data_IF_409237249896
#
_entry.id   IF_409237249896
#
_cell.length_a   1.000
_cell.length_b   1.000
_cell.length_c   1.000
_cell.angle_alpha   90.00
_cell.angle_beta   90.00
_cell.angle_gamma   90.00
#
_symmetry.space_group_name_H-M   'P 1'
#
loop_
_entity.id
_entity.type
_entity.pdbx_description
1 polymer ?
#
# COMPACT_ATOMS: atom_id res chain seq x y z
N UNK A 1 -7.87 26.47 6.54
CA UNK A 1 -9.03 26.15 5.90
C UNK A 1 -9.31 24.59 6.22
N UNK A 2 -10.26 24.54 5.96
CA UNK A 2 -11.22 23.62 6.98
C UNK A 2 -11.32 22.53 5.48
N UNK A 3 -10.95 21.52 5.91
CA UNK A 3 -11.17 20.54 4.48
C UNK A 3 -12.15 19.13 5.85
N UNK A 4 -13.15 18.72 5.91
CA UNK A 4 -13.75 18.04 6.65
C UNK A 4 -14.56 17.04 5.59
N UNK A 5 -13.44 16.25 5.27
CA UNK A 5 -13.91 15.00 4.06
C UNK A 5 -13.12 13.72 4.08
N UNK A 6 -13.88 12.82 4.51
CA UNK A 6 -13.57 11.05 4.70
C UNK A 6 -12.95 10.91 3.58
N UNK A 7 -11.89 10.61 2.89
CA UNK A 7 -11.23 10.36 2.36
C UNK A 7 -11.18 8.96 1.96
N UNK A 8 -12.14 8.42 1.42
CA UNK A 8 -12.78 6.65 0.82
C UNK A 8 -11.78 6.76 -0.66
N UNK A 9 -10.31 6.67 -0.63
CA UNK A 9 -9.64 5.79 -1.76
C UNK A 9 -10.43 4.62 -2.48
N UNK A 10 -10.77 4.54 -3.32
CA UNK A 10 -10.88 3.42 -4.32
C UNK A 10 -10.65 3.25 -5.83
N UNK A 11 -9.20 2.98 -5.98
CA UNK A 11 -8.72 2.73 -7.34
C UNK A 11 -9.47 1.72 -8.20
N UNK A 12 -9.68 2.39 -9.21
CA UNK A 12 -10.42 1.46 -10.20
C UNK A 12 -9.72 1.55 -11.49
N UNK A 13 -8.30 0.54 -11.85
CA UNK A 13 -7.36 0.91 -12.99
C UNK A 13 -8.38 -0.56 -13.85
N UNK A 14 -8.97 -0.16 -14.57
CA UNK A 14 -9.08 -0.89 -16.16
C UNK A 14 -8.14 -0.38 -17.06
N UNK A 15 -7.08 -1.02 -17.40
CA UNK A 15 -6.10 -1.40 -18.45
C UNK A 15 -5.77 0.27 -19.45
N UNK A 16 -4.44 0.58 -19.33
CA UNK A 16 -3.90 1.39 -20.22
C UNK A 16 -2.48 1.05 -20.44
N UNK A 17 -2.21 0.22 -21.30
CA UNK A 17 -0.99 0.12 -22.61
C UNK A 17 -0.75 -1.09 -22.93
N UNK A 18 -1.26 -1.46 -24.37
CA UNK A 18 -1.23 -2.65 -25.36
C UNK A 18 0.10 -2.45 -26.07
N UNK A 19 0.99 -1.68 -26.06
CA UNK A 19 1.97 -1.99 -27.21
C UNK A 19 3.37 -2.46 -26.91
N UNK A 20 3.49 -3.43 -25.47
CA UNK A 20 4.43 -3.86 -24.89
C UNK A 20 3.77 -5.47 -24.48
N UNK A 21 3.98 -6.20 -25.29
CA UNK A 21 4.01 -8.15 -24.91
C UNK A 21 3.89 -8.33 -23.22
N UNK A 22 2.76 -9.02 -23.02
CA UNK A 22 2.70 -9.63 -21.40
C UNK A 22 4.20 -10.50 -21.45
N UNK A 23 4.40 -10.93 -22.29
CA UNK A 23 5.14 -12.20 -22.40
C UNK A 23 6.60 -12.25 -21.61
N UNK A 24 7.73 -11.18 -21.89
CA UNK A 24 8.88 -10.49 -21.46
C UNK A 24 8.82 -9.99 -19.97
N UNK A 25 8.18 -9.97 -19.31
CA UNK A 25 7.96 -9.54 -17.80
C UNK A 25 8.34 -10.94 -17.29
N UNK A 26 7.27 -12.37 -17.87
CA UNK A 26 7.03 -13.42 -16.91
C UNK A 26 8.42 -14.52 -17.13
N UNK A 27 8.89 -15.07 -17.61
CA UNK A 27 9.68 -16.00 -18.01
C UNK A 27 10.83 -16.02 -16.63
N UNK A 28 11.54 -14.37 -16.24
CA UNK A 28 12.47 -14.82 -15.21
C UNK A 28 11.83 -14.88 -13.76
N UNK A 29 10.36 -14.76 -13.70
CA UNK A 29 9.87 -14.79 -12.24
C UNK A 29 9.67 -16.11 -11.78
N UNK A 30 9.45 -17.47 -12.20
CA UNK A 30 8.93 -18.71 -11.99
C UNK A 30 9.43 -19.37 -11.03
N UNK A 31 10.93 -18.89 -10.34
CA UNK A 31 11.70 -19.26 -9.72
C UNK A 31 12.17 -19.45 -8.13
N UNK A 32 11.60 -18.09 -7.33
CA UNK A 32 11.90 -17.99 -6.48
C UNK A 32 10.71 -17.74 -5.60
N UNK A 33 10.58 -17.73 -3.95
CA UNK A 33 9.76 -17.88 -3.71
C UNK A 33 9.73 -16.39 -2.88
N UNK A 34 8.80 -15.50 -2.71
CA UNK A 34 8.82 -14.35 -1.90
C UNK A 34 10.06 -13.84 -0.69
N UNK A 35 10.08 -14.90 0.11
CA UNK A 35 11.44 -14.23 0.79
C UNK A 35 12.50 -14.32 0.57
N UNK A 36 12.88 -14.72 -0.31
CA UNK A 36 14.55 -14.57 -1.14
C UNK A 36 14.52 -13.24 -2.08
N UNK A 37 13.62 -12.51 -2.59
CA UNK A 37 13.50 -11.51 -3.37
C UNK A 37 13.61 -10.11 -2.43
N UNK A 38 13.14 -9.76 -1.23
CA UNK A 38 13.54 -8.99 -0.19
C UNK A 38 14.49 -8.74 0.01
N UNK A 39 15.15 -9.67 0.59
CA UNK A 39 16.98 -10.30 0.81
C UNK A 39 18.06 -10.11 0.14
N UNK A 40 17.61 -9.81 -1.12
CA UNK A 40 18.59 -10.14 -2.59
C UNK A 40 19.20 -8.48 -2.87
N UNK A 41 20.48 -8.47 -2.84
CA UNK A 41 21.35 -7.55 -3.51
C UNK A 41 20.59 -7.06 -4.84
N UNK A 42 19.64 -8.11 -5.45
CA UNK A 42 19.12 -7.78 -6.91
C UNK A 42 18.03 -7.23 -6.81
N UNK A 43 17.59 -6.58 -5.50
CA UNK A 43 16.19 -5.99 -5.33
C UNK A 43 16.87 -4.44 -5.71
N UNK A 44 17.70 -3.97 -4.54
CA UNK A 44 18.05 -2.78 -4.49
C UNK A 44 18.43 -2.35 -5.82
N UNK A 45 19.30 -3.35 -6.98
CA UNK A 45 19.67 -3.17 -8.22
C UNK A 45 18.47 -3.05 -9.59
N UNK A 46 17.65 -3.86 -8.86
CA UNK A 46 16.60 -4.09 -10.54
C UNK A 46 15.05 -2.72 -9.71
N UNK A 47 15.03 -2.73 -8.58
CA UNK A 47 13.99 -1.61 -8.13
C UNK A 47 14.94 -0.29 -8.52
N UNK A 48 16.37 -0.06 -8.64
CA UNK A 48 17.04 1.20 -9.22
C UNK A 48 17.01 0.84 -10.90
N UNK A 49 16.58 -0.26 -11.86
CA UNK A 49 16.60 -0.23 -12.91
C UNK A 49 14.98 0.04 -13.65
N UNK A 50 14.07 -0.59 -13.37
CA UNK A 50 12.68 0.09 -13.64
C UNK A 50 12.36 1.43 -12.47
N UNK A 51 11.46 2.32 -13.62
CA UNK A 51 11.34 3.46 -13.15
C UNK A 51 10.80 4.13 -11.26
N UNK A 52 10.15 3.56 -10.78
CA UNK A 52 9.82 3.62 -9.64
C UNK A 52 11.51 4.07 -8.67
N UNK A 53 12.32 3.74 -8.94
CA UNK A 53 13.13 4.29 -8.06
C UNK A 53 13.37 6.04 -8.39
N UNK A 54 12.49 6.73 -9.52
CA UNK A 54 11.97 7.85 -9.34
C UNK A 54 11.09 8.29 -8.71
N UNK A 55 10.45 7.63 -8.02
CA UNK A 55 9.16 8.38 -7.27
C UNK A 55 8.86 7.50 -5.94
N UNK A 56 10.17 7.82 -5.29
CA UNK A 56 10.37 7.52 -3.58
C UNK A 56 9.27 8.22 -3.04
N UNK A 57 9.14 7.94 -1.80
CA UNK A 57 8.48 8.64 -0.53
C UNK A 57 8.97 10.42 -0.74
N UNK A 58 10.21 10.43 -0.45
CA UNK A 58 11.26 11.70 -0.31
C UNK A 58 11.07 12.61 -1.77
N UNK A 59 11.21 11.61 -2.99
CA UNK A 59 10.62 12.58 -4.14
C UNK A 59 8.89 13.68 -4.00
N UNK A 60 8.44 12.45 -3.52
CA UNK A 60 7.20 13.16 -3.83
C UNK A 60 6.53 14.10 -2.57
N UNK A 61 6.99 13.86 -1.73
CA UNK A 61 7.21 14.64 -0.51
C UNK A 61 7.72 16.46 -0.72
N UNK A 62 8.89 15.99 -1.30
CA UNK A 62 9.54 16.82 -2.14
C UNK A 62 8.78 17.65 -3.35
N UNK A 63 8.60 17.17 -4.19
CA UNK A 63 7.25 17.55 -5.23
C UNK A 63 6.49 18.54 -4.76
N UNK A 64 5.51 17.99 -3.89
CA UNK A 64 4.06 18.39 -2.92
C UNK A 64 4.52 19.21 -1.87
N UNK A 65 5.58 19.96 -1.72
CA UNK A 65 5.88 20.51 -0.75
C UNK A 65 5.51 20.00 0.86
N UNK A 66 5.31 18.68 1.20
CA UNK A 66 5.36 18.36 1.98
C UNK A 66 5.86 18.81 3.54
N UNK A 67 7.14 19.29 3.27
CA UNK A 67 7.92 19.55 4.17
C UNK A 67 7.36 20.95 4.52
N UNK A 68 6.28 22.12 4.11
CA UNK A 68 5.88 22.56 5.34
C UNK A 68 5.01 22.44 5.82
N UNK A 69 4.01 21.51 5.35
CA UNK A 69 2.77 20.88 5.89
C UNK A 69 3.31 20.33 7.36
N UNK A 70 4.45 19.47 7.24
CA UNK A 70 5.27 18.45 8.17
C UNK A 70 5.65 19.74 9.38
N UNK A 71 6.34 20.64 9.15
CA UNK A 71 6.52 21.67 10.04
C UNK A 71 5.48 22.43 10.80
N UNK A 72 4.07 22.88 10.15
CA UNK A 72 2.80 22.98 10.77
C UNK A 72 2.16 22.17 11.57
N UNK A 73 2.56 20.70 11.89
CA UNK A 73 2.31 19.92 12.69
C UNK A 73 3.38 19.23 13.91
N UNK A 74 4.31 20.00 13.73
CA UNK A 74 5.28 19.57 14.69
C UNK A 74 6.06 18.92 14.63
N UNK A 75 6.45 18.05 12.97
CA UNK A 75 7.15 17.41 12.63
C UNK A 75 6.30 16.15 11.88
N UNK A 76 7.59 15.52 11.02
CA UNK A 76 6.79 14.21 10.35
C UNK A 76 6.07 13.28 10.99
N UNK A 77 6.93 12.89 12.18
CA UNK A 77 6.17 11.53 13.10
C UNK A 77 4.72 11.94 13.30
N UNK A 78 4.54 14.00 13.22
CA UNK A 78 3.14 13.85 13.46
C UNK A 78 2.24 14.23 12.71
N UNK A 79 2.33 13.97 12.05
CA UNK A 79 1.61 14.45 9.80
C UNK A 79 0.78 13.50 10.07
N UNK A 80 -0.48 13.44 10.46
CA UNK A 80 -1.88 12.63 10.35
C UNK A 80 -1.78 12.32 11.93
N UNK A 81 -1.08 12.67 12.83
CA UNK A 81 -1.48 11.90 14.32
C UNK A 81 -3.27 12.63 14.72
N UNK A 82 -3.73 11.28 15.32
CA UNK A 82 -5.10 11.94 15.32
C UNK A 82 -6.20 11.57 14.52
N UNK A 83 -5.73 11.27 13.47
CA UNK A 83 -6.30 10.84 11.96
C UNK A 83 -5.83 9.54 11.32
N UNK A 84 -7.44 8.66 10.76
CA UNK A 84 -7.38 7.58 10.27
C UNK A 84 -7.32 7.66 9.08
N UNK A 85 -6.34 7.00 8.39
CA UNK A 85 -6.64 6.54 6.58
C UNK A 85 -6.76 5.03 6.43
N UNK A 86 -8.41 4.91 6.15
CA UNK A 86 -8.75 3.57 5.80
C UNK A 86 -8.29 3.48 4.28
N UNK A 87 -8.16 1.77 4.20
CA UNK A 87 -7.64 1.52 2.98
C UNK A 87 -8.78 0.49 3.21
N UNK A 88 -9.33 0.20 1.77
CA UNK A 88 -9.90 -1.07 1.72
C UNK A 88 -9.09 -1.92 0.01
N UNK A 89 -9.08 -3.61 0.42
CA UNK A 89 -8.35 -3.96 -0.72
C UNK A 89 -8.93 -5.64 -0.67
N UNK A 90 -9.08 -5.78 -1.85
CA UNK A 90 -9.65 -7.34 -1.52
C UNK A 90 -7.76 -8.33 -1.48
N UNK A 91 -8.34 -9.64 -0.69
CA UNK A 91 -7.09 -10.26 -0.84
C UNK A 91 -6.20 -9.87 0.45
N UNK A 92 -5.66 -8.78 0.15
CA UNK A 92 -5.31 -8.16 1.25
C UNK A 92 -3.53 -8.41 0.72
N UNK A 93 -2.72 -8.33 1.87
CA UNK A 93 -1.44 -8.83 1.80
C UNK A 93 -0.52 -9.73 2.65
N UNK A 94 -0.18 -10.74 2.30
CA UNK A 94 0.37 -11.86 3.95
C UNK A 94 1.38 -11.32 4.72
N UNK A 95 2.07 -10.25 3.66
CA UNK A 95 3.61 -9.91 4.34
C UNK A 95 3.24 -8.84 5.14
N UNK A 96 2.03 -7.87 4.60
CA UNK A 96 2.45 -6.26 4.93
C UNK A 96 3.01 -5.43 5.99
N UNK A 97 2.71 -6.26 7.28
CA UNK A 97 3.09 -6.02 8.49
C UNK A 97 5.12 -5.80 8.07
N UNK A 98 5.78 -6.86 7.42
CA UNK A 98 6.90 -6.91 7.16
C UNK A 98 7.81 -6.09 6.13
N UNK A 99 6.89 -5.90 5.17
CA UNK A 99 7.23 -4.99 4.23
C UNK A 99 7.00 -3.38 4.57
N UNK A 100 6.08 -3.42 5.44
CA UNK A 100 5.89 -1.88 5.60
C UNK A 100 7.13 -1.28 6.80
N UNK A 101 7.73 -2.36 7.53
CA UNK A 101 8.56 -2.39 7.88
C UNK A 101 9.78 -1.94 7.40
N UNK A 102 10.34 -2.50 6.41
CA UNK A 102 11.44 -2.90 5.84
C UNK A 102 11.37 -1.26 5.06
N UNK A 103 9.79 -0.96 4.28
CA UNK A 103 10.35 0.47 3.90
C UNK A 103 10.29 1.52 4.74
N UNK A 104 9.98 1.35 5.94
CA UNK A 104 9.98 2.37 7.00
C UNK A 104 11.69 2.69 7.41
N UNK A 105 12.72 1.58 7.10
CA UNK A 105 13.60 1.68 7.55
C UNK A 105 14.54 2.02 6.52
N UNK A 106 14.20 1.87 5.07
CA UNK A 106 14.75 2.32 3.85
C UNK A 106 14.26 3.75 3.45
N UNK A 107 13.39 4.18 4.05
CA UNK A 107 13.08 5.67 3.68
C UNK A 107 13.11 6.50 5.11
N UNK A 108 13.60 5.86 6.01
CA UNK A 108 13.90 6.75 7.41
C UNK A 108 12.62 6.94 8.14
N UNK A 109 11.14 6.65 7.96
CA UNK A 109 9.89 6.79 8.47
C UNK A 109 9.81 6.31 9.57
N UNK A 110 8.97 6.82 10.80
CA UNK A 110 8.02 6.07 12.29
C UNK A 110 7.45 5.15 12.13
N UNK A 111 8.41 4.19 12.41
CA UNK A 111 6.98 3.02 12.52
C UNK A 111 4.93 3.06 12.46
N UNK A 112 4.48 2.34 11.51
CA UNK A 112 3.36 2.33 11.21
C UNK A 112 2.76 2.25 12.09
N UNK A 113 1.53 3.15 12.44
CA UNK A 113 0.29 2.56 13.28
C UNK A 113 -0.81 1.39 12.66
N UNK A 114 -0.75 0.51 12.02
CA UNK A 114 -1.30 -0.54 10.95
C UNK A 114 -2.39 -1.69 11.93
N UNK A 115 -3.64 -1.50 11.80
CA UNK A 115 -4.81 -2.44 11.77
C UNK A 115 -4.89 -2.92 10.36
N UNK A 116 -5.47 -3.96 11.24
CA UNK A 116 -5.67 -5.31 9.83
C UNK A 116 -7.28 -5.58 10.12
N UNK A 117 -8.05 -5.50 9.58
CA UNK A 117 -9.62 -6.04 9.44
C UNK A 117 -9.94 -6.99 8.49
N UNK A 118 -10.96 -7.96 8.60
CA UNK A 118 -11.17 -8.76 7.84
C UNK A 118 -12.62 -9.20 8.18
N UNK A 119 -13.47 -8.07 8.31
CA UNK A 119 -14.98 -8.69 8.20
C UNK A 119 -15.59 -9.60 7.56
N UNK A 120 -15.25 -9.88 6.68
CA UNK A 120 -15.65 -12.03 6.08
C UNK A 120 -14.52 -13.10 6.36
N UNK A 121 -13.91 -12.53 7.54
CA UNK A 121 -12.58 -13.28 7.71
C UNK A 121 -11.34 -13.27 6.97
N UNK A 122 -10.24 -13.38 7.38
CA UNK A 122 -8.96 -12.79 6.50
C UNK A 122 -9.13 -14.63 5.34
N UNK A 123 -8.74 -13.81 4.06
CA UNK A 123 -8.54 -14.88 2.89
C UNK A 123 -7.27 -15.52 3.39
N UNK A 124 -7.36 -16.83 2.47
CA UNK A 124 -6.14 -17.75 2.65
C UNK A 124 -5.51 -17.19 0.88
N UNK A 125 -4.41 -16.63 1.48
CA UNK A 125 -3.24 -16.25 0.32
C UNK A 125 -3.14 -17.39 -0.90
N UNK A 126 -3.07 -17.48 -1.78
CA UNK A 126 -3.00 -18.36 -2.87
C UNK A 126 -1.60 -17.66 -3.89
N UNK A 127 -0.35 -17.96 -3.09
CA UNK A 127 0.85 -17.44 -4.27
C UNK A 127 0.88 -17.48 -5.98
N UNK A 128 0.17 -18.98 -6.29
CA UNK A 128 0.18 -18.83 -7.80
C UNK A 128 -0.71 -18.58 -8.76
N UNK A 129 -1.77 -17.41 -7.93
CA UNK A 129 -2.78 -16.67 -8.40
C UNK A 129 -2.67 -15.50 -8.65
N UNK A 130 -2.38 -15.02 -10.06
CA UNK A 130 -1.38 -14.13 -10.45
C UNK A 130 -2.69 -12.42 -10.30
N UNK A 131 -3.87 -13.06 -10.16
CA UNK A 131 -4.89 -12.09 -9.29
C UNK A 131 -4.49 -11.41 -7.95
N UNK A 132 -4.36 -12.67 -7.23
CA UNK A 132 -4.21 -12.41 -5.45
C UNK A 132 -3.02 -11.40 -5.17
N UNK A 133 -1.49 -11.70 -5.98
CA UNK A 133 -0.34 -11.08 -6.07
C UNK A 133 -0.48 -10.06 -6.64
N UNK A 134 -1.39 -9.59 -7.96
CA UNK A 134 -1.64 -8.23 -8.15
C UNK A 134 -2.30 -7.45 -6.81
N UNK A 135 -3.23 -8.05 -6.36
CA UNK A 135 -4.06 -7.23 -4.92
C UNK A 135 -2.56 -6.94 -3.76
N UNK A 136 -2.10 -8.41 -3.47
CA UNK A 136 -0.85 -8.05 -2.90
C UNK A 136 -0.03 -6.92 -2.85
N UNK A 137 0.37 -7.03 -4.33
CA UNK A 137 1.58 -5.88 -4.77
C UNK A 137 0.62 -4.31 -4.60
N UNK A 138 -0.24 -3.85 -4.57
CA UNK A 138 -1.27 -2.81 -4.95
C UNK A 138 -1.34 -2.55 -3.15
N UNK A 139 -2.29 -3.21 -2.60
CA UNK A 139 -2.39 -3.13 -0.93
C UNK A 139 -0.53 -2.95 -0.01
N UNK A 140 0.00 -3.75 -0.45
CA UNK A 140 1.08 -2.95 0.08
C UNK A 140 1.85 -1.70 -0.43
N UNK A 141 1.37 -1.28 -1.88
CA UNK A 141 1.86 -0.14 -2.34
C UNK A 141 1.11 0.89 -1.93
N UNK A 142 -0.32 0.68 -1.20
CA UNK A 142 -1.40 1.58 -1.18
C UNK A 142 -1.00 2.03 0.29
N UNK A 143 -0.51 0.35 1.02
CA UNK A 143 -0.67 1.10 2.69
C UNK A 143 1.26 2.06 2.97
N UNK A 144 1.96 1.72 2.00
CA UNK A 144 3.68 2.13 2.27
C UNK A 144 3.23 3.74 2.10
N UNK A 145 2.77 3.92 0.35
CA UNK A 145 2.62 5.43 0.64
C UNK A 145 1.58 6.29 0.80
N UNK A 146 0.78 5.64 1.30
CA UNK A 146 -0.15 6.63 2.58
C UNK A 146 -0.11 6.57 4.09
N UNK A 147 1.28 5.87 4.58
CA UNK A 147 2.12 5.89 5.52
C UNK A 147 2.95 6.84 5.19
N UNK A 148 3.85 7.00 4.40
CA UNK A 148 4.58 7.80 3.84
C UNK A 148 4.68 9.24 3.73
N UNK A 149 3.04 9.74 3.61
CA UNK A 149 2.92 10.68 3.07
C UNK A 149 2.16 11.84 4.71
N UNK A 150 1.55 10.27 5.46
CA UNK A 150 0.92 11.06 6.73
C UNK A 150 1.58 9.90 8.10
N UNK A 151 2.94 9.70 8.35
CA UNK A 151 3.27 8.98 9.26
C UNK A 151 3.14 8.48 10.77
N UNK A 152 2.13 9.72 10.86
CA UNK A 152 1.69 10.10 12.36
C UNK A 152 0.11 9.30 12.24
N UNK A 153 -0.29 9.27 10.97
CA UNK A 153 -1.73 8.65 11.03
C UNK A 153 -1.87 6.59 11.57
N UNK A 154 -3.20 6.87 12.17
CA UNK A 154 -3.20 5.36 12.00
C UNK A 154 -3.80 4.86 10.74
N UNK A 155 -2.87 3.74 10.08
CA UNK A 155 -3.94 2.71 9.06
C UNK A 155 -4.64 1.91 9.36
N UNK A 156 -6.13 1.73 9.00
CA UNK A 156 -6.88 0.51 8.95
C UNK A 156 -7.53 0.13 7.58
N UNK A 157 -6.22 -1.15 7.60
CA UNK A 157 -5.97 -1.81 6.47
C UNK A 157 -7.77 -3.04 6.16
N UNK A 158 -8.83 -3.00 5.67
CA UNK A 158 -10.23 -3.40 5.73
C UNK A 158 -9.62 -4.21 4.15
N UNK A 159 -9.61 -6.03 4.85
CA UNK A 159 -9.39 -6.89 3.89
C UNK A 159 -10.71 -7.47 3.42
N UNK A 160 -11.06 -7.25 2.23
CA UNK A 160 -12.36 -7.79 1.67
C UNK A 160 -11.76 -9.57 1.45
N UNK A 161 -12.62 -10.48 1.14
CA UNK A 161 -12.40 -11.53 1.18
C UNK A 161 -11.82 -12.12 -0.24
N UNK A 162 -12.53 -11.23 -0.93
CA UNK A 162 -12.25 -11.33 -2.88
C UNK A 162 -12.36 -10.41 -3.23
N UNK A 163 -12.26 -9.66 -4.75
CA UNK A 163 -12.28 -8.65 -5.60
C UNK A 163 -13.64 -9.16 -6.32
N UNK A 164 -14.42 -9.96 -6.37
CA UNK A 164 -15.63 -10.60 -6.77
C UNK A 164 -16.99 -10.42 -6.19
N UNK A 165 -18.22 -9.97 -6.65
CA UNK A 165 -19.35 -10.18 -6.06
C UNK A 165 -19.44 -8.71 -5.28
N UNK A 166 -20.21 -8.81 -3.85
CA UNK A 166 -20.45 -7.84 -2.86
C UNK A 166 -19.23 -7.72 -1.79
N UNK A 167 -18.00 -8.38 -1.75
CA UNK A 167 -17.00 -8.56 -0.55
C UNK A 167 -16.57 -7.16 -0.40
N UNK A 168 -16.10 -6.31 -1.95
CA UNK A 168 -15.79 -5.20 -1.11
C UNK A 168 -16.44 -4.19 -0.96
N UNK A 169 -17.79 -4.60 -0.99
CA UNK A 169 -18.87 -3.43 -0.46
C UNK A 169 -19.69 -4.23 1.22
N UNK A 170 -19.30 -4.89 1.39
CA UNK A 170 -18.83 -5.42 2.65
C UNK A 170 -17.94 -4.92 3.36
N UNK A 171 -17.21 -5.10 3.05
CA UNK A 171 -15.80 -4.11 3.69
C UNK A 171 -16.04 -2.74 3.35
N UNK A 172 -16.04 -2.11 2.38
CA UNK A 172 -16.48 -0.65 2.80
C UNK A 172 -17.57 -0.18 3.68
N UNK A 173 -19.11 -1.17 4.12
CA UNK A 173 -19.63 -1.05 4.73
C UNK A 173 -19.45 -1.48 6.60
N UNK A 174 -18.15 -1.96 6.42
CA UNK A 174 -17.66 -2.00 7.93
C UNK A 174 -16.60 -0.75 7.87
N UNK A 175 -16.01 -0.08 7.11
CA UNK A 175 -15.08 0.86 7.36
C UNK A 175 -16.08 2.09 7.84
N UNK A 176 -17.67 2.61 7.21
CA UNK A 176 -18.49 3.09 7.18
C UNK A 176 -19.12 3.29 8.72
N UNK A 177 -19.21 1.99 9.04
CA UNK A 177 -19.71 1.55 10.47
C UNK A 177 -19.16 1.68 11.64
N UNK A 178 -17.84 1.80 11.28
CA UNK A 178 -16.76 1.49 12.54
C UNK A 178 -15.38 3.08 12.39
N UNK A 179 -15.73 3.84 11.25
CA UNK A 179 -14.55 5.15 10.91
C UNK A 179 -15.62 6.21 10.41
N UNK A 180 -17.01 6.47 10.74
CA UNK A 180 -17.40 7.81 10.44
C UNK A 180 -18.26 8.23 11.71
#
# INVERSE_FOLDING_TARGET
>A
MILNETRVFTHRYALLDNSRSPQAHQTWFTKRTHQEFSQSQQFKTTFAKWEISRYTPQVLQNAYDFSRAYNLVGGISNAGSGETIVIIDAFGSPTIKQDVEVFDQAFGLPPIHLNIYCPQGCPAFNPISLNEVGWSFDTTLDVEYSHAMAPGATIDLVVASTNFGNAINNAMRFALNNHG
#
